data_IF_659675080997
#
_entry.id   IF_659675080997
#
_cell.length_a   1.000
_cell.length_b   1.000
_cell.length_c   1.000
_cell.angle_alpha   90.00
_cell.angle_beta   90.00
_cell.angle_gamma   90.00
#
_symmetry.space_group_name_H-M   'P 1'
#
loop_
_entity.id
_entity.type
_entity.pdbx_description
1 polymer ?
#
# COMPACT_ATOMS: atom_id res chain seq x y z
N UNK A 1 5.26 -4.21 10.07
CA UNK A 1 5.63 -3.46 8.53
C UNK A 1 5.38 -4.01 7.71
N UNK A 2 6.65 -5.35 7.44
CA UNK A 2 6.30 -5.94 6.47
C UNK A 2 5.04 -7.04 6.15
N UNK A 3 4.28 -6.88 7.26
CA UNK A 3 3.25 -7.51 6.58
C UNK A 3 1.50 -6.72 6.04
N UNK A 4 1.99 -5.44 6.17
CA UNK A 4 1.60 -3.97 5.42
C UNK A 4 1.73 -3.56 4.47
N UNK A 5 2.89 -3.92 4.14
CA UNK A 5 3.83 -3.69 2.62
C UNK A 5 3.38 -4.97 1.88
N UNK A 6 3.76 -6.20 2.33
CA UNK A 6 3.14 -7.54 1.70
C UNK A 6 1.55 -7.55 1.01
N UNK A 7 0.60 -7.11 1.99
CA UNK A 7 -0.63 -6.39 1.44
C UNK A 7 -1.10 -4.91 0.71
N UNK A 8 0.00 -4.21 0.66
CA UNK A 8 -0.13 -3.07 -0.66
C UNK A 8 0.64 -4.23 -2.08
N UNK A 9 1.53 -4.43 -1.81
CA UNK A 9 1.95 -5.20 -2.80
C UNK A 9 0.91 -6.08 -3.58
N UNK A 10 0.03 -6.90 -3.08
CA UNK A 10 -1.42 -7.96 -3.15
C UNK A 10 -1.76 -7.17 -3.97
N UNK A 11 -2.45 -5.67 -3.65
CA UNK A 11 -3.37 -4.60 -3.56
C UNK A 11 -2.83 -4.33 -5.06
N UNK A 12 -1.86 -3.85 -5.18
CA UNK A 12 -1.14 -3.26 -6.45
C UNK A 12 -1.29 -4.59 -7.66
N UNK A 13 -0.83 -5.48 -7.11
CA UNK A 13 -1.20 -6.42 -8.31
C UNK A 13 -2.05 -6.94 -8.82
N UNK A 14 -3.25 -6.65 -8.12
CA UNK A 14 -4.86 -7.04 -8.34
C UNK A 14 -5.06 -5.22 -9.15
N UNK A 15 -4.80 -4.17 -8.86
CA UNK A 15 -4.74 -3.02 -9.61
C UNK A 15 -4.31 -3.19 -10.75
N UNK A 16 -3.41 -4.04 -11.27
CA UNK A 16 -2.28 -4.27 -12.13
C UNK A 16 -3.15 -4.70 -13.57
N UNK A 17 -3.88 -5.87 -12.76
CA UNK A 17 -4.50 -6.54 -13.70
C UNK A 17 -5.41 -6.08 -14.22
N UNK A 18 -6.37 -5.53 -13.66
CA UNK A 18 -8.22 -5.57 -13.41
C UNK A 18 -7.77 -4.11 -14.65
N UNK A 19 -7.03 -3.09 -14.80
CA UNK A 19 -7.03 -1.63 -15.23
C UNK A 19 -6.29 -1.47 -15.77
N UNK A 20 -5.46 -2.28 -16.97
CA UNK A 20 -4.60 -2.13 -17.56
C UNK A 20 -3.28 -0.70 -17.50
N UNK A 21 -3.46 -0.38 -15.93
CA UNK A 21 -2.52 0.76 -15.55
C UNK A 21 -1.12 0.63 -15.89
N UNK A 22 -0.62 2.31 -16.34
CA UNK A 22 0.73 2.77 -16.24
C UNK A 22 1.62 2.15 -15.23
N UNK A 23 2.77 1.50 -15.55
CA UNK A 23 3.72 1.33 -14.24
C UNK A 23 4.46 2.41 -13.60
N UNK A 24 3.60 4.12 -14.00
CA UNK A 24 4.40 5.21 -13.15
C UNK A 24 3.54 5.07 -12.43
N UNK A 25 2.12 4.73 -12.87
CA UNK A 25 0.70 5.31 -11.67
C UNK A 25 1.37 4.10 -10.60
N UNK A 26 1.55 2.79 -10.70
CA UNK A 26 1.38 1.68 -9.62
C UNK A 26 2.74 2.68 -8.72
N UNK A 27 3.66 2.95 -9.56
CA UNK A 27 5.33 3.52 -8.73
C UNK A 27 4.42 4.73 -7.90
N UNK A 28 4.11 5.44 -8.08
CA UNK A 28 3.22 6.60 -7.39
C UNK A 28 2.43 6.02 -6.34
N UNK A 29 1.51 4.98 -6.62
CA UNK A 29 0.59 4.42 -5.39
C UNK A 29 1.44 3.60 -4.45
N UNK A 30 2.48 3.31 -4.85
CA UNK A 30 3.00 2.10 -4.00
C UNK A 30 4.09 2.86 -2.60
N UNK A 31 5.03 3.80 -3.66
CA UNK A 31 4.77 5.05 -2.45
C UNK A 31 4.33 5.37 -1.50
N UNK A 32 3.15 6.18 -2.02
CA UNK A 32 2.45 6.75 -1.23
C UNK A 32 1.59 5.98 -0.50
N UNK A 33 1.51 4.90 -0.64
CA UNK A 33 0.97 3.84 0.23
C UNK A 33 2.10 3.58 1.23
N UNK A 34 3.33 3.05 1.04
CA UNK A 34 4.44 3.02 1.77
C UNK A 34 4.31 3.93 2.93
N UNK A 35 4.41 5.52 2.54
CA UNK A 35 4.69 6.07 3.02
C UNK A 35 3.38 6.38 4.42
N UNK A 36 2.21 6.04 3.64
CA UNK A 36 1.02 5.82 4.91
C UNK A 36 1.52 4.95 5.91
N UNK A 37 1.67 3.02 5.24
CA UNK A 37 2.04 2.40 6.17
C UNK A 37 3.45 2.93 7.45
N UNK A 38 4.18 3.73 6.76
CA UNK A 38 5.55 4.33 7.76
C UNK A 38 5.10 5.00 8.71
N UNK A 39 3.95 6.33 8.71
CA UNK A 39 3.25 7.09 9.27
C UNK A 39 2.54 6.10 9.98
N UNK A 40 1.43 5.10 9.58
CA UNK A 40 1.05 4.43 10.64
C UNK A 40 1.75 3.84 11.86
N UNK A 41 3.35 3.34 11.03
CA UNK A 41 3.91 2.49 11.94
C UNK A 41 4.49 3.01 13.34
N UNK A 42 4.89 4.50 12.83
CA UNK A 42 5.37 5.70 14.19
C UNK A 42 4.37 6.03 15.21
N UNK A 43 2.82 5.71 14.65
CA UNK A 43 1.88 5.79 15.69
C UNK A 43 1.49 4.56 16.54
N UNK A 44 2.15 3.57 16.80
CA UNK A 44 2.00 2.17 16.61
C UNK A 44 0.53 1.74 16.15
N UNK A 45 0.31 2.46 15.17
CA UNK A 45 -0.73 1.50 14.23
C UNK A 45 -0.38 0.68 12.80
N UNK A 46 -1.11 0.07 12.79
CA UNK A 46 -1.40 -1.14 11.89
C UNK A 46 -2.12 -0.30 10.54
N UNK A 47 -2.55 -0.55 9.26
CA UNK A 47 -3.46 -0.76 7.98
C UNK A 47 -4.78 -1.23 8.93
N UNK A 48 -4.42 -2.55 9.70
CA UNK A 48 -5.58 -2.92 10.26
C UNK A 48 -6.36 -2.17 11.33
N UNK A 49 -5.50 -1.62 12.01
CA UNK A 49 -5.76 -0.74 13.24
C UNK A 49 -6.61 0.62 13.41
N UNK A 50 -5.79 0.96 11.79
CA UNK A 50 -6.52 2.28 11.08
C UNK A 50 -7.55 2.38 10.31
N UNK A 51 -8.80 1.20 10.21
CA UNK A 51 -9.67 0.61 9.58
C UNK A 51 -10.71 0.67 10.74
N UNK A 52 -11.82 2.25 10.91
CA UNK A 52 -12.28 2.14 11.89
C UNK A 52 -13.61 1.43 11.50
#
# INVERSE_FOLDING_TARGET
MEQDLARIEQFLDALWLERNLEENTLSAYRRDLSMVVAWLHHRGKTLETAQA
#
